data_IF_667322066624
#
_entry.id   IF_667322066624
#
_cell.length_a   1.000
_cell.length_b   1.000
_cell.length_c   1.000
_cell.angle_alpha   90.00
_cell.angle_beta   90.00
_cell.angle_gamma   90.00
#
_symmetry.space_group_name_H-M   'P 1'
#
loop_
_entity.id
_entity.type
_entity.pdbx_description
1 polymer ?
#
# COMPACT_ATOMS: atom_id res chain seq x y z
N UNK A 1 48.86 19.76 -24.05
CA UNK A 1 48.42 18.53 -25.13
C UNK A 1 47.36 17.61 -23.20
N UNK A 2 46.41 18.32 -23.31
CA UNK A 2 45.37 17.41 -21.90
C UNK A 2 45.00 16.26 -22.73
N UNK A 3 45.71 15.23 -22.89
CA UNK A 3 45.14 13.51 -23.13
C UNK A 3 44.06 13.56 -22.17
N UNK A 4 42.18 13.92 -22.40
CA UNK A 4 41.66 12.92 -21.77
C UNK A 4 41.60 11.56 -21.83
N UNK A 5 41.69 10.58 -20.49
CA UNK A 5 41.87 9.74 -20.28
C UNK A 5 40.59 9.03 -21.45
N UNK A 6 40.53 7.73 -21.47
CA UNK A 6 39.62 7.28 -22.18
C UNK A 6 38.70 6.84 -20.94
N UNK A 7 37.45 6.86 -20.49
CA UNK A 7 37.27 6.48 -19.87
C UNK A 7 36.87 4.97 -20.32
N UNK A 8 37.14 3.37 -19.80
CA UNK A 8 37.35 2.56 -20.13
C UNK A 8 35.73 1.96 -19.69
N UNK A 9 34.71 1.90 -20.62
CA UNK A 9 33.41 1.45 -20.51
C UNK A 9 33.42 0.24 -20.19
N UNK A 10 33.06 0.16 -18.94
CA UNK A 10 33.05 -1.22 -17.91
C UNK A 10 31.08 -1.40 -18.51
N UNK A 11 31.46 -2.30 -19.36
CA UNK A 11 29.91 -2.67 -20.42
C UNK A 11 28.40 -3.39 -19.19
N UNK A 12 29.79 -4.04 -18.15
CA UNK A 12 28.98 -4.01 -17.03
C UNK A 12 28.16 -3.07 -15.82
N UNK A 13 29.18 -1.67 -15.68
CA UNK A 13 28.34 -0.83 -15.35
C UNK A 13 27.29 0.06 -15.83
N UNK A 14 27.01 -0.25 -17.48
CA UNK A 14 26.09 0.53 -18.08
C UNK A 14 24.82 -0.62 -17.71
N UNK A 15 24.93 -1.69 -18.00
CA UNK A 15 23.85 -2.69 -17.70
C UNK A 15 23.11 -2.14 -16.12
N UNK A 16 24.04 -2.02 -15.28
CA UNK A 16 23.46 -2.89 -14.07
C UNK A 16 23.10 -0.72 -13.69
N UNK A 17 23.58 0.31 -14.23
CA UNK A 17 22.77 1.18 -14.12
C UNK A 17 21.54 1.68 -14.96
N UNK A 18 21.46 0.90 -16.39
CA UNK A 18 19.90 0.96 -16.71
C UNK A 18 19.14 0.25 -16.11
N UNK A 19 19.76 -0.82 -15.74
CA UNK A 19 18.60 -2.41 -14.70
C UNK A 19 18.05 -1.21 -13.38
N UNK A 20 18.52 -0.54 -12.66
CA UNK A 20 18.13 0.05 -11.50
C UNK A 20 17.34 1.27 -11.75
N UNK A 21 17.73 1.66 -13.04
CA UNK A 21 16.72 2.94 -13.37
C UNK A 21 15.56 2.21 -14.32
N UNK A 22 15.96 1.12 -14.87
CA UNK A 22 14.14 0.63 -15.01
C UNK A 22 13.52 0.12 -14.10
N UNK A 23 13.88 -0.38 -12.93
CA UNK A 23 13.86 -1.12 -11.57
C UNK A 23 12.78 0.67 -10.67
N UNK A 24 13.62 1.72 -10.71
CA UNK A 24 13.29 2.56 -10.09
C UNK A 24 12.23 3.84 -11.03
N UNK A 25 12.08 3.09 -12.37
CA UNK A 25 10.95 3.94 -12.93
C UNK A 25 9.52 3.27 -13.21
N UNK A 26 10.13 1.42 -13.05
CA UNK A 26 8.43 0.44 -12.75
C UNK A 26 8.15 1.17 -11.49
N UNK A 27 9.15 1.38 -10.41
CA UNK A 27 8.54 0.98 -8.93
C UNK A 27 8.27 2.72 -8.63
N UNK A 28 8.28 3.72 -9.26
CA UNK A 28 8.04 5.34 -9.40
C UNK A 28 6.63 5.59 -10.29
N UNK A 29 6.72 4.63 -11.52
CA UNK A 29 5.37 4.97 -12.81
C UNK A 29 4.09 4.07 -12.64
N UNK A 30 4.73 2.56 -12.72
CA UNK A 30 4.00 1.86 -12.85
C UNK A 30 3.30 1.13 -11.69
N UNK A 31 3.36 1.36 -10.08
CA UNK A 31 3.27 1.31 -9.01
C UNK A 31 1.95 2.07 -8.70
N UNK A 32 2.24 4.09 -9.30
CA UNK A 32 1.01 4.68 -8.72
C UNK A 32 -0.05 4.81 -9.63
N UNK A 33 0.54 4.73 -11.58
CA UNK A 33 -0.45 4.11 -12.12
C UNK A 33 -1.37 2.83 -11.82
N UNK A 34 -0.94 1.60 -11.36
CA UNK A 34 -1.71 0.84 -10.81
C UNK A 34 -2.49 1.02 -9.64
N UNK A 35 -1.73 2.04 -8.90
CA UNK A 35 -2.79 2.23 -7.39
C UNK A 35 -3.95 3.20 -7.94
N UNK A 36 -3.78 4.04 -9.58
CA UNK A 36 -5.10 5.08 -9.53
C UNK A 36 -6.13 4.94 -10.76
N UNK A 37 -5.77 3.07 -10.38
CA UNK A 37 -7.14 2.49 -11.03
C UNK A 37 -8.33 2.77 -10.67
N UNK A 38 -9.58 3.26 -11.29
CA UNK A 38 -10.71 3.99 -10.61
C UNK A 38 -11.32 2.82 -9.94
N UNK A 39 -11.35 1.35 -10.07
CA UNK A 39 -11.90 0.12 -9.05
C UNK A 39 -11.81 0.39 -8.23
N UNK A 40 -10.30 1.02 -7.68
CA UNK A 40 -10.06 0.95 -6.28
C UNK A 40 -10.80 2.15 -5.13
N UNK A 41 -10.89 3.18 -6.41
CA UNK A 41 -11.53 4.49 -5.43
C UNK A 41 -12.80 4.44 -5.42
N UNK A 42 -13.83 3.78 -6.40
CA UNK A 42 -15.25 3.12 -6.20
C UNK A 42 -15.67 2.36 -4.81
N UNK A 43 -14.52 1.44 -4.38
CA UNK A 43 -15.10 0.74 -3.54
C UNK A 43 -14.50 1.39 -1.81
N UNK A 44 -13.32 2.35 -2.24
CA UNK A 44 -13.27 3.24 -0.97
C UNK A 44 -14.20 4.37 -1.07
N UNK A 45 -14.62 4.70 -1.55
CA UNK A 45 -15.77 5.95 -1.78
C UNK A 45 -17.63 5.16 -1.48
N UNK A 46 -17.66 3.94 -1.47
CA UNK A 46 -18.91 3.05 -1.00
C UNK A 46 -18.22 2.61 0.58
N UNK A 47 -17.32 2.38 0.87
CA UNK A 47 -17.02 2.15 2.32
C UNK A 47 -17.22 3.96 3.33
N UNK A 48 -16.83 4.97 2.61
CA UNK A 48 -16.64 6.35 2.97
C UNK A 48 -17.81 6.93 3.51
N UNK A 49 -18.95 6.49 1.76
CA UNK A 49 -20.36 7.02 2.29
C UNK A 49 -21.71 5.80 3.02
N UNK A 50 -20.55 4.77 4.00
CA UNK A 50 -21.09 4.11 4.59
C UNK A 50 -20.82 4.21 6.07
N UNK A 51 -20.05 5.65 5.86
CA UNK A 51 -18.93 5.85 7.20
C UNK A 51 -17.81 4.37 7.89
N UNK A 52 -17.69 3.82 6.86
CA UNK A 52 -16.06 2.83 7.08
C UNK A 52 -15.18 2.94 6.86
N UNK A 53 -14.34 3.19 7.41
CA UNK A 53 -13.07 3.16 7.71
C UNK A 53 -12.44 2.26 6.33
N UNK A 54 -11.60 2.45 5.26
CA UNK A 54 -11.44 1.46 4.27
C UNK A 54 -9.87 1.13 4.97
N UNK A 55 -9.28 1.70 5.56
CA UNK A 55 -7.57 1.40 6.07
C UNK A 55 -8.39 0.22 7.45
N UNK A 56 -9.55 0.18 7.91
CA UNK A 56 -9.69 -1.12 8.78
C UNK A 56 -8.91 -1.98 8.63
N UNK A 57 -9.27 -2.33 7.21
CA UNK A 57 -8.51 -3.73 6.67
C UNK A 57 -7.13 -4.32 6.77
N UNK A 58 -6.05 -3.13 7.47
CA UNK A 58 -4.83 -2.77 7.23
C UNK A 58 -4.38 -3.30 8.32
N UNK A 59 -4.94 -2.72 9.23
CA UNK A 59 -4.79 -2.75 10.51
C UNK A 59 -4.59 -4.26 12.08
N UNK A 60 -3.64 -4.35 11.83
CA UNK A 60 -3.37 -4.99 12.81
C UNK A 60 -4.23 -5.55 14.10
N UNK A 61 -4.68 -4.23 14.60
CA UNK A 61 -5.49 -3.92 15.92
C UNK A 61 -6.72 -4.90 15.42
N UNK A 62 -7.86 -4.82 13.71
CA UNK A 62 -8.98 -5.53 14.11
C UNK A 62 -8.89 -6.87 14.47
N UNK A 63 -8.23 -7.40 14.55
CA UNK A 63 -7.92 -8.90 15.27
C UNK A 63 -8.17 -8.59 16.82
N UNK A 64 -7.35 -7.35 16.82
CA UNK A 64 -7.92 -7.49 19.01
C UNK A 64 -8.80 -6.25 19.09
N UNK A 65 -9.95 -6.72 18.25
CA UNK A 65 -11.36 -5.62 18.70
C UNK A 65 -11.98 -7.12 19.06
N UNK A 66 -12.00 -8.18 18.50
CA UNK A 66 -13.11 -8.97 18.14
C UNK A 66 -13.66 -9.34 19.92
N UNK A 67 -12.28 -9.78 20.54
CA UNK A 67 -12.71 -10.36 22.54
C UNK A 67 -13.51 -8.24 23.07
N UNK A 68 -13.01 -7.64 22.28
CA UNK A 68 -13.89 -6.57 22.87
C UNK A 68 -15.88 -6.55 22.53
N UNK A 69 -16.04 -6.84 21.10
CA UNK A 69 -17.20 -6.76 20.54
C UNK A 69 -18.03 -7.89 20.98
N UNK A 70 -17.22 -9.21 21.49
CA UNK A 70 -18.03 -10.49 22.08
C UNK A 70 -18.57 -9.74 23.82
N UNK A 71 -18.03 -8.82 24.42
CA UNK A 71 -18.02 -7.88 25.83
C UNK A 71 -19.30 -7.65 25.55
N UNK A 72 -19.04 -6.80 24.98
CA UNK A 72 -20.20 -5.56 24.45
C UNK A 72 -21.93 -6.06 24.09
N UNK A 73 -21.50 -7.45 23.46
CA UNK A 73 -22.75 -8.10 22.90
C UNK A 73 -23.48 -8.94 24.01
N UNK A 74 -22.51 -9.42 24.76
CA UNK A 74 -22.91 -9.83 26.25
C UNK A 74 -24.13 -9.22 27.23
N UNK A 75 -22.92 -7.99 27.14
CA UNK A 75 -23.68 -7.15 28.22
C UNK A 75 -24.57 -6.17 27.77
N UNK A 76 -24.85 -6.07 26.06
CA UNK A 76 -26.28 -5.46 25.86
C UNK A 76 -27.45 -6.58 25.91
N UNK A 77 -26.72 -7.63 25.73
CA UNK A 77 -27.90 -8.87 25.74
C UNK A 77 -28.21 -9.29 27.22
N UNK A 78 -27.67 -9.00 28.30
CA UNK A 78 -28.26 -9.00 29.24
C UNK A 78 -28.89 -7.76 29.97
N UNK A 79 -28.70 -6.63 29.35
CA UNK A 79 -29.39 -5.13 29.28
C UNK A 79 -30.70 -5.77 29.24
N UNK A 80 -30.64 -6.23 27.91
CA UNK A 80 -32.15 -6.29 27.28
C UNK A 80 -33.34 -7.32 27.32
N UNK A 81 -32.34 -8.52 28.57
CA UNK A 81 -33.12 -9.63 29.16
C UNK A 81 -34.32 -9.21 30.58
N UNK A 82 -33.17 -8.01 30.97
CA UNK A 82 -34.48 -7.21 31.95
C UNK A 82 -34.79 -6.62 32.01
#
# INVERSE_FOLDING_TARGET
MNSAAPLKQSRGGLALLTSGLAIGLVWLVVLPWLSSLPSQSAYIDWLRAKRIDPSARYYTEVEAMEPILQRLNEQTRASRAK
#
